data_IF_036191177552
#
_entry.id   IF_036191177552
#
_cell.length_a   1.000
_cell.length_b   1.000
_cell.length_c   1.000
_cell.angle_alpha   90.00
_cell.angle_beta   90.00
_cell.angle_gamma   90.00
#
_symmetry.space_group_name_H-M   'P 1'
#
loop_
_entity.id
_entity.type
_entity.pdbx_description
1 polymer ?
#
# COMPACT_ATOMS: atom_id res chain seq x y z
N UNK A 1 -3.79 -12.28 25.17
CA UNK A 1 -3.88 -10.80 25.23
C UNK A 1 -2.90 -10.12 24.46
N UNK A 2 -3.78 -9.49 23.58
CA UNK A 2 -3.33 -8.47 22.49
C UNK A 2 -1.70 -7.73 22.91
N UNK A 3 -0.66 -7.74 22.76
CA UNK A 3 0.40 -7.51 23.60
C UNK A 3 0.26 -6.04 22.84
N UNK A 4 -0.32 -5.21 21.77
CA UNK A 4 0.12 -4.41 21.34
C UNK A 4 -0.80 -3.19 22.65
N UNK A 5 -2.23 -3.95 22.55
CA UNK A 5 -3.00 -2.81 23.81
C UNK A 5 -2.21 -2.85 25.06
N UNK A 6 -1.75 -4.01 25.83
CA UNK A 6 -0.90 -3.73 26.21
C UNK A 6 -0.11 -2.61 26.70
N UNK A 7 1.14 -3.04 25.64
CA UNK A 7 2.12 -2.04 25.62
C UNK A 7 1.14 -0.28 25.31
N UNK A 8 0.44 -0.19 24.59
CA UNK A 8 -0.24 1.16 24.25
C UNK A 8 -0.91 1.45 25.67
N UNK A 9 -1.57 0.97 26.78
CA UNK A 9 -2.14 1.07 28.27
C UNK A 9 -0.64 1.64 29.03
N UNK A 10 0.23 0.89 28.97
CA UNK A 10 1.18 1.12 29.91
C UNK A 10 2.05 2.81 29.68
N UNK A 11 1.83 2.23 28.48
CA UNK A 11 2.76 3.77 27.52
C UNK A 11 1.97 5.03 27.90
N UNK A 12 1.14 4.94 27.74
CA UNK A 12 -0.03 6.12 27.90
C UNK A 12 -0.44 6.56 29.13
N UNK A 13 0.10 5.26 30.07
CA UNK A 13 -0.14 5.49 31.67
C UNK A 13 1.18 6.29 32.25
N UNK A 14 2.05 5.92 31.01
CA UNK A 14 3.77 6.42 31.98
C UNK A 14 3.97 7.92 30.77
N UNK A 15 3.05 8.16 30.03
CA UNK A 15 3.86 9.19 29.58
C UNK A 15 4.50 8.99 28.40
N UNK A 16 4.52 7.80 27.61
CA UNK A 16 5.88 7.28 26.91
C UNK A 16 5.28 7.04 25.33
N UNK A 17 6.05 8.29 24.54
CA UNK A 17 6.02 7.96 23.05
C UNK A 17 5.96 6.88 22.70
N UNK A 18 4.93 6.41 21.58
CA UNK A 18 5.29 5.06 20.80
C UNK A 18 4.79 4.97 19.37
N UNK A 19 5.50 4.38 18.55
CA UNK A 19 4.75 4.06 16.90
C UNK A 19 4.70 2.49 16.95
N UNK A 20 3.96 2.64 16.21
CA UNK A 20 3.90 0.97 15.34
C UNK A 20 4.60 0.52 13.86
N UNK A 21 5.30 -0.31 13.96
CA UNK A 21 6.02 -0.81 12.87
C UNK A 21 5.38 -2.69 12.12
N UNK A 22 5.18 -2.27 11.12
CA UNK A 22 4.78 -3.20 10.15
C UNK A 22 5.46 -3.43 9.31
N UNK A 23 5.43 -3.72 8.24
CA UNK A 23 6.61 -4.05 7.06
C UNK A 23 8.06 -2.98 6.90
N UNK A 24 8.06 -1.68 7.81
CA UNK A 24 9.14 -1.19 7.91
C UNK A 24 9.41 -0.12 6.52
N UNK A 25 8.46 -0.12 5.73
CA UNK A 25 8.70 0.94 4.42
C UNK A 25 7.79 2.12 5.35
N UNK A 26 7.88 2.33 5.78
CA UNK A 26 7.77 3.98 6.40
C UNK A 26 8.40 5.20 6.14
N UNK A 27 8.02 6.25 5.39
CA UNK A 27 9.06 7.47 5.45
C UNK A 27 8.58 8.31 6.57
N UNK A 28 8.76 9.28 7.48
CA UNK A 28 8.72 10.33 7.95
C UNK A 28 10.28 11.12 7.95
N UNK A 29 9.82 12.61 8.00
CA UNK A 29 11.13 13.42 8.21
C UNK A 29 11.04 12.94 9.77
N UNK A 30 12.10 12.69 10.43
CA UNK A 30 12.17 12.56 11.91
C UNK A 30 12.35 11.20 12.70
N UNK A 31 12.26 9.86 12.00
CA UNK A 31 12.34 8.79 12.38
C UNK A 31 13.68 8.55 12.97
N UNK A 32 14.64 8.97 12.45
CA UNK A 32 16.25 9.26 12.71
C UNK A 32 16.75 10.03 14.04
N UNK A 33 15.20 10.91 14.81
CA UNK A 33 15.65 11.52 15.36
C UNK A 33 14.70 10.55 16.59
N UNK A 34 14.11 9.71 16.68
CA UNK A 34 13.43 8.84 17.68
C UNK A 34 14.32 8.29 18.78
N UNK A 35 14.19 8.78 19.75
CA UNK A 35 14.96 7.95 21.27
C UNK A 35 14.05 7.96 22.20
N UNK A 36 14.62 7.04 23.04
CA UNK A 36 13.76 6.84 24.20
C UNK A 36 11.91 6.86 24.17
N UNK A 37 11.62 6.15 23.05
CA UNK A 37 10.18 5.72 23.07
C UNK A 37 10.07 4.24 22.47
N UNK A 38 8.82 3.72 21.94
CA UNK A 38 8.97 2.25 21.75
C UNK A 38 8.39 2.29 20.39
N UNK A 39 8.83 1.04 20.29
CA UNK A 39 8.21 0.40 18.57
C UNK A 39 7.55 -0.49 18.96
N UNK A 40 6.08 -0.43 18.70
CA UNK A 40 5.50 -1.87 18.69
C UNK A 40 5.85 -2.32 17.56
N UNK A 41 6.46 -3.22 17.33
CA UNK A 41 6.75 -4.19 16.36
C UNK A 41 5.97 -5.20 15.84
N UNK A 42 5.06 -4.66 14.72
CA UNK A 42 4.18 -5.86 14.96
C UNK A 42 4.68 -6.85 13.75
N UNK A 43 5.94 -6.94 13.32
CA UNK A 43 6.41 -8.37 12.54
C UNK A 43 6.18 -9.56 12.67
N UNK A 44 5.43 -9.86 14.05
CA UNK A 44 4.79 -11.23 14.29
C UNK A 44 3.42 -11.48 14.07
N UNK A 45 2.62 -10.24 13.87
CA UNK A 45 1.40 -10.04 13.45
C UNK A 45 1.33 -10.83 11.95
N UNK A 46 1.55 -11.98 11.51
CA UNK A 46 1.61 -12.93 10.55
C UNK A 46 0.79 -13.94 9.46
N UNK A 47 -0.66 -13.66 9.81
CA UNK A 47 -1.81 -14.20 9.42
C UNK A 47 -2.32 -13.83 8.32
N UNK A 48 -2.73 -14.88 7.36
CA UNK A 48 -2.84 -14.37 5.82
C UNK A 48 -4.36 -15.18 5.96
N UNK A 49 -5.02 -15.10 5.58
CA UNK A 49 -6.58 -16.01 5.41
C UNK A 49 -7.39 -15.78 4.08
N UNK A 50 -7.10 -16.30 3.05
CA UNK A 50 -7.47 -16.71 1.72
C UNK A 50 -9.05 -16.95 1.89
N UNK A 51 -9.95 -16.10 1.55
CA UNK A 51 -11.58 -16.37 0.96
C UNK A 51 -12.09 -15.92 -0.16
N UNK A 52 -11.86 -16.91 -1.26
CA UNK A 52 -11.69 -16.87 -2.76
C UNK A 52 -13.25 -17.05 -2.92
N UNK A 53 -13.86 -17.59 -2.00
CA UNK A 53 -15.10 -17.97 -2.06
C UNK A 53 -16.17 -16.07 -1.90
N UNK A 54 -15.90 -15.27 -1.11
CA UNK A 54 -15.89 -13.95 -0.67
C UNK A 54 -15.29 -12.84 -1.43
N UNK A 55 -14.31 -13.29 -1.71
CA UNK A 55 -13.07 -12.56 -2.68
C UNK A 55 -12.78 -11.55 -2.19
N UNK A 56 -12.61 -12.15 -0.56
CA UNK A 56 -11.52 -11.16 0.50
C UNK A 56 -10.35 -11.68 0.88
N UNK A 57 -8.96 -11.04 1.69
CA UNK A 57 -7.70 -11.58 2.27
C UNK A 57 -7.98 -10.45 3.48
N UNK A 58 -7.74 -11.60 4.42
CA UNK A 58 -7.61 -10.65 5.52
C UNK A 58 -5.88 -10.80 6.03
N UNK A 59 -5.71 -10.06 7.00
CA UNK A 59 -4.31 -9.99 6.90
C UNK A 59 -3.78 -9.74 8.05
N UNK A 60 -2.54 -10.00 8.98
CA UNK A 60 -2.00 -9.47 10.28
C UNK A 60 -0.96 -7.94 9.71
N UNK A 61 -1.09 -6.72 10.52
CA UNK A 61 -0.64 -6.10 10.19
C UNK A 61 1.00 -6.06 10.11
N UNK A 62 1.67 -7.17 10.19
CA UNK A 62 3.29 -7.50 10.12
C UNK A 62 2.96 -8.53 8.52
N UNK A 63 1.78 -9.02 7.93
CA UNK A 63 1.97 -9.49 6.68
C UNK A 63 2.81 -8.33 5.28
N UNK A 64 3.85 -9.08 4.84
CA UNK A 64 4.36 -8.21 3.54
C UNK A 64 3.86 -9.33 2.65
N UNK A 65 3.37 -8.51 1.32
CA UNK A 65 2.86 -8.74 -0.13
C UNK A 65 3.25 -10.21 -0.40
N UNK A 66 4.62 -10.79 -0.08
CA UNK A 66 4.98 -11.86 -0.56
C UNK A 66 4.94 -13.20 -0.47
N UNK A 67 4.29 -12.76 1.19
CA UNK A 67 3.71 -13.71 1.79
C UNK A 67 2.24 -14.66 1.26
N UNK A 68 1.68 -13.88 0.77
CA UNK A 68 0.63 -14.66 0.07
C UNK A 68 0.45 -13.78 -0.99
N UNK A 69 1.11 -13.27 -2.37
CA UNK A 69 1.09 -13.68 -3.53
C UNK A 69 1.31 -14.42 -4.24
N UNK A 70 1.69 -15.51 -4.10
CA UNK A 70 1.57 -16.79 -5.01
C UNK A 70 0.58 -17.28 -4.97
N UNK A 71 -0.75 -18.19 -4.05
CA UNK A 71 -1.60 -18.28 -3.38
C UNK A 71 -2.64 -17.45 -4.23
N UNK A 72 -2.60 -15.82 -4.12
CA UNK A 72 -3.69 -15.37 -5.15
C UNK A 72 -3.14 -15.44 -6.69
N UNK A 73 -2.55 -15.19 -6.82
CA UNK A 73 -1.98 -15.47 -8.17
C UNK A 73 -2.56 -16.77 -8.70
N UNK A 74 -2.08 -17.69 -7.96
CA UNK A 74 -2.67 -19.35 -8.48
C UNK A 74 -3.97 -19.51 -8.51
N UNK A 75 -4.99 -18.48 -7.75
CA UNK A 75 -6.48 -18.70 -7.71
C UNK A 75 -6.64 -17.61 -8.80
N UNK A 76 -5.92 -17.12 -9.74
CA UNK A 76 -6.38 -16.01 -10.68
C UNK A 76 -6.65 -14.74 -9.89
N UNK A 77 -6.36 -14.22 -8.98
CA UNK A 77 -6.92 -13.02 -8.00
C UNK A 77 -5.73 -12.36 -8.18
N UNK A 78 -6.33 -11.14 -7.96
CA UNK A 78 -5.22 -9.89 -8.04
C UNK A 78 -5.55 -8.48 -6.11
N UNK A 79 -4.69 -8.13 -6.15
CA UNK A 79 -4.85 -6.95 -5.22
C UNK A 79 -3.49 -5.80 -5.12
N UNK A 80 -3.46 -4.94 -4.83
CA UNK A 80 -2.52 -3.55 -4.65
C UNK A 80 -1.48 -4.18 -2.81
N UNK A 81 -0.50 -3.78 -2.97
CA UNK A 81 0.22 -3.36 -1.64
C UNK A 81 -0.42 -2.97 -0.61
N UNK A 82 -0.59 -3.92 0.35
CA UNK A 82 -1.82 -3.61 1.89
C UNK A 82 -0.61 -2.55 2.67
N UNK A 83 0.31 -2.83 3.14
CA UNK A 83 1.33 -2.13 3.66
C UNK A 83 0.79 -0.77 3.74
N UNK A 84 0.72 0.20 2.24
CA UNK A 84 0.53 1.66 2.48
C UNK A 84 -1.10 2.06 2.60
N UNK A 85 -1.81 0.92 3.03
CA UNK A 85 -3.62 0.90 2.89
C UNK A 85 -3.75 2.42 3.65
N UNK A 86 -3.46 2.56 4.77
CA UNK A 86 -3.78 3.92 5.77
C UNK A 86 -2.97 5.26 5.29
N UNK A 87 -2.45 5.09 4.25
CA UNK A 87 -1.77 6.35 3.85
C UNK A 87 -2.44 6.63 1.79
N UNK A 88 -3.69 5.75 2.03
CA UNK A 88 -4.42 5.26 0.44
C UNK A 88 -3.59 4.01 -0.18
N UNK A 89 -2.35 4.28 -0.61
CA UNK A 89 -1.83 3.27 -0.93
C UNK A 89 -1.83 3.23 -2.65
N UNK A 90 -0.79 4.22 -3.21
CA UNK A 90 -0.82 4.31 -4.49
C UNK A 90 0.09 3.02 -5.21
N UNK A 91 0.00 2.52 -6.63
CA UNK A 91 0.33 1.76 -7.37
C UNK A 91 -0.38 1.31 -8.43
N UNK A 92 0.25 0.04 -9.43
CA UNK A 92 0.13 -0.38 -10.86
C UNK A 92 -1.37 -0.09 -10.63
N UNK A 93 -2.32 -0.94 -10.74
CA UNK A 93 -3.36 -1.92 -10.96
C UNK A 93 -4.39 -0.22 -10.13
N UNK A 94 -4.04 0.77 -9.53
CA UNK A 94 -5.02 1.79 -9.33
C UNK A 94 -5.55 2.41 -10.26
N UNK A 95 -5.18 2.14 -11.49
CA UNK A 95 -6.74 2.98 -12.75
C UNK A 95 -7.92 1.62 -13.04
N UNK A 96 -7.33 0.56 -12.49
CA UNK A 96 -8.11 -0.39 -12.28
C UNK A 96 -9.38 -0.30 -11.54
N UNK A 97 -8.57 -0.93 -9.79
CA UNK A 97 -9.05 -0.93 -8.38
C UNK A 97 -9.53 -0.02 -7.52
N UNK A 98 -9.06 1.80 -8.20
CA UNK A 98 -8.28 2.78 -7.07
C UNK A 98 -7.30 2.35 -6.38
N UNK A 99 -7.09 3.03 -5.32
CA UNK A 99 -6.43 3.26 -4.09
C UNK A 99 -6.93 2.36 -2.78
N UNK A 100 -5.54 1.44 -2.70
CA UNK A 100 -5.60 0.29 -1.59
C UNK A 100 -6.94 0.38 -0.03
N UNK A 101 -6.66 1.37 0.34
CA UNK A 101 -7.65 2.00 0.94
C UNK A 101 -9.54 1.40 0.39
N UNK A 102 -9.73 1.53 -0.91
CA UNK A 102 -10.70 1.38 -1.36
C UNK A 102 -10.92 0.26 -1.25
N UNK A 103 -10.40 -0.98 -1.45
CA UNK A 103 -10.62 -2.44 -0.93
C UNK A 103 -10.77 -2.61 0.44
N UNK A 104 -10.81 -1.80 1.61
CA UNK A 104 -10.45 -2.64 2.69
C UNK A 104 -12.20 -2.14 3.07
N UNK A 105 -12.26 -3.27 3.62
CA UNK A 105 -13.59 -3.88 4.30
C UNK A 105 -13.69 -3.67 5.69
N UNK A 106 -12.72 -4.28 6.58
CA UNK A 106 -13.02 -3.90 7.90
C UNK A 106 -11.59 -3.75 8.69
N UNK A 107 -11.12 -3.26 9.67
CA UNK A 107 -10.15 -3.63 10.45
C UNK A 107 -9.98 -4.01 11.80
N UNK A 108 -9.37 -4.46 12.38
CA UNK A 108 -9.00 -4.41 14.10
C UNK A 108 -7.98 -3.41 14.21
N UNK A 109 -8.36 -2.60 15.12
CA UNK A 109 -7.63 -1.11 15.77
C UNK A 109 -7.66 -0.84 17.76
N UNK A 110 -6.26 -1.14 17.90
CA UNK A 110 -5.89 -0.48 18.83
C UNK A 110 -6.17 0.94 19.22
N UNK A 111 -6.86 1.61 19.50
CA UNK A 111 -6.48 2.83 19.55
C UNK A 111 -5.58 3.02 21.10
N UNK A 112 -5.35 4.62 20.86
CA UNK A 112 -4.96 5.62 22.57
C UNK A 112 -5.10 4.94 23.54
N UNK A 113 -6.54 4.54 23.93
CA UNK A 113 -7.59 4.49 24.72
C UNK A 113 -7.36 2.77 25.12
N UNK A 114 -5.93 2.29 24.51
CA UNK A 114 -5.88 0.94 24.91
C UNK A 114 -7.13 -0.18 24.40
N UNK A 115 -8.04 0.37 23.77
CA UNK A 115 -9.06 -0.85 23.83
C UNK A 115 -9.03 -1.11 21.95
N UNK A 116 -9.85 -2.60 21.62
CA UNK A 116 -9.20 -2.83 20.52
C UNK A 116 -11.06 -2.71 19.64
N UNK A 117 -11.43 -1.90 18.82
CA UNK A 117 -12.05 -1.87 18.13
C UNK A 117 -12.00 -2.67 16.40
N UNK A 118 -13.25 -2.77 16.13
CA UNK A 118 -13.51 -3.38 15.06
C UNK A 118 -14.09 -2.82 14.11
N UNK A 119 -13.52 -1.69 12.90
CA UNK A 119 -13.53 -0.23 11.99
C UNK A 119 -14.43 -1.62 10.77
N UNK A 120 -15.77 -0.71 10.24
CA UNK A 120 -16.00 -1.32 8.95
C UNK A 120 -17.20 -0.40 8.27
N UNK A 121 -17.77 -1.00 7.10
CA UNK A 121 -18.62 0.47 6.85
C UNK A 121 -19.61 0.41 7.46
N UNK A 122 -19.81 -0.53 8.41
CA UNK A 122 -21.40 -0.79 9.22
C UNK A 122 -20.93 -1.00 11.10
N UNK A 123 -19.91 -0.71 11.08
CA UNK A 123 -19.46 -0.95 12.58
C UNK A 123 -18.48 0.38 12.85
N UNK A 124 -18.38 1.41 13.77
CA UNK A 124 -17.00 2.52 14.12
C UNK A 124 -16.94 2.99 12.70
N UNK A 125 -18.28 3.96 11.97
CA UNK A 125 -17.97 4.48 10.39
C UNK A 125 -17.01 5.60 10.62
N UNK A 126 -17.04 6.31 11.38
CA UNK A 126 -16.17 7.24 11.43
C UNK A 126 -14.55 7.16 12.05
N UNK A 127 -14.38 6.04 12.36
CA UNK A 127 -12.86 5.32 12.18
C UNK A 127 -12.57 4.73 11.44
N UNK A 128 -12.97 3.61 10.56
CA UNK A 128 -13.54 3.59 9.41
C UNK A 128 -13.13 4.09 8.46
N UNK A 129 -14.02 5.13 8.16
CA UNK A 129 -13.57 6.28 7.60
C UNK A 129 -12.23 7.22 7.33
N UNK A 130 -11.45 7.51 8.85
CA UNK A 130 -10.46 7.88 8.90
C UNK A 130 -9.73 7.24 8.48
N UNK A 131 -9.36 5.73 8.83
CA UNK A 131 -8.15 4.96 8.77
C UNK A 131 -7.59 4.98 6.96
N UNK A 132 -8.32 5.47 6.44
CA UNK A 132 -8.30 5.24 4.91
C UNK A 132 -7.69 6.07 4.34
N UNK A 133 -6.87 6.88 5.13
CA UNK A 133 -5.93 7.89 4.03
C UNK A 133 -5.26 8.94 5.34
N UNK A 134 -5.43 8.80 6.64
CA UNK A 134 -5.01 9.75 7.45
C UNK A 134 -4.37 9.24 8.38
N UNK A 135 -3.33 8.03 7.78
CA UNK A 135 -2.10 7.41 7.84
C UNK A 135 -2.37 6.83 9.53
N UNK A 136 -1.40 6.84 10.81
CA UNK A 136 -1.57 6.28 11.30
C UNK A 136 -2.06 6.76 12.67
N UNK A 137 -2.84 7.64 12.62
CA UNK A 137 -2.83 8.77 13.51
C UNK A 137 -3.78 8.20 14.47
N UNK A 138 -4.76 6.92 13.88
CA UNK A 138 -6.00 7.31 14.86
C UNK A 138 -5.61 5.56 15.95
N UNK A 139 -4.85 4.77 15.64
CA UNK A 139 -4.45 3.42 16.43
C UNK A 139 -3.38 2.87 15.55
N UNK A 140 -3.66 2.02 16.59
CA UNK A 140 -2.40 0.12 15.16
C UNK A 140 -3.61 -0.33 14.77
N UNK A 141 -3.89 -0.60 13.65
CA UNK A 141 -4.15 -1.49 13.02
C UNK A 141 -3.50 -3.08 13.28
N UNK A 142 -4.08 -3.93 13.78
CA UNK A 142 -3.52 -5.13 13.73
C UNK A 142 -3.81 -6.35 12.87
N UNK A 143 -5.49 -6.07 12.44
CA UNK A 143 -5.58 -6.95 11.17
C UNK A 143 -6.23 -6.28 10.13
N UNK A 144 -6.40 -6.37 8.84
CA UNK A 144 -7.34 -6.02 7.76
C UNK A 144 -8.10 -7.03 7.25
N UNK A 145 -8.87 -6.99 6.66
CA UNK A 145 -9.91 -7.63 5.31
C UNK A 145 -9.79 -6.76 4.38
N UNK A 146 -9.52 -7.15 3.32
CA UNK A 146 -9.71 -6.45 1.83
C UNK A 146 -10.23 -6.94 0.92
N UNK A 147 -11.19 -6.46 -0.15
CA UNK A 147 -11.94 -7.26 -1.01
C UNK A 147 -10.05 -7.27 -2.45
N UNK A 148 -10.44 -8.60 -2.60
CA UNK A 148 -9.49 -9.00 -3.86
C UNK A 148 -10.55 -9.22 -5.31
N UNK A 149 -9.74 -8.72 -6.08
CA UNK A 149 -10.41 -8.66 -7.38
C UNK A 149 -9.52 -10.10 -8.58
N UNK A 150 -10.53 -10.19 -9.55
CA UNK A 150 -10.18 -11.07 -10.64
C UNK A 150 -8.89 -10.91 -11.51
N UNK A 151 -8.02 -11.30 -11.72
CA UNK A 151 -6.61 -10.88 -12.16
C UNK A 151 -6.48 -10.76 -13.39
N UNK A 152 -6.24 -9.21 -13.73
CA UNK A 152 -6.86 -8.55 -15.20
C UNK A 152 -5.74 -9.16 -16.30
N UNK A 153 -6.46 -9.34 -17.23
CA UNK A 153 -5.29 -10.23 -18.17
C UNK A 153 -4.81 -11.73 -17.78
N UNK A 154 -5.68 -12.74 -17.06
CA UNK A 154 -5.12 -13.19 -16.56
C UNK A 154 -3.63 -13.17 -15.55
N UNK A 155 -3.56 -12.16 -14.96
CA UNK A 155 -2.16 -11.88 -14.12
C UNK A 155 -1.10 -11.46 -14.87
N UNK A 156 -1.11 -11.29 -16.00
CA UNK A 156 -0.33 -10.62 -17.02
C UNK A 156 -0.30 -9.51 -17.62
N UNK A 157 1.19 -8.55 -17.48
CA UNK A 157 1.22 -7.30 -17.66
C UNK A 157 2.46 -7.14 -18.88
N UNK A 158 2.07 -6.12 -19.85
CA UNK A 158 3.14 -5.56 -20.66
C UNK A 158 4.23 -4.89 -20.00
N UNK A 159 5.19 -4.84 -19.53
CA UNK A 159 6.18 -3.79 -19.06
C UNK A 159 7.19 -3.27 -20.51
N UNK A 160 6.96 -1.72 -20.42
CA UNK A 160 8.00 -1.37 -21.03
C UNK A 160 8.72 0.03 -20.33
N UNK A 161 10.37 -0.02 -20.35
CA UNK A 161 10.88 0.82 -19.84
C UNK A 161 11.87 1.82 -20.66
N UNK A 162 11.74 2.90 -21.03
CA UNK A 162 12.62 3.77 -21.38
C UNK A 162 13.53 4.79 -20.80
N UNK A 163 14.50 5.14 -21.05
CA UNK A 163 15.75 5.17 -20.50
C UNK A 163 16.24 7.14 -21.33
N UNK A 164 15.83 8.03 -21.05
CA UNK A 164 15.65 9.24 -22.04
C UNK A 164 16.58 10.15 -21.32
N UNK A 165 17.59 10.57 -21.84
CA UNK A 165 18.60 11.41 -21.83
C UNK A 165 18.49 13.02 -21.25
N UNK A 166 19.26 13.43 -20.49
CA UNK A 166 18.96 14.98 -20.14
C UNK A 166 17.94 16.10 -20.84
N UNK A 167 18.96 15.59 -22.32
CA UNK A 167 18.43 16.56 -23.38
C UNK A 167 17.31 16.64 -23.95
N UNK A 168 16.54 15.00 -23.74
CA UNK A 168 14.81 14.62 -23.81
C UNK A 168 13.71 15.42 -23.13
N UNK A 169 14.31 16.16 -22.34
CA UNK A 169 13.11 16.24 -21.05
C UNK A 169 12.55 17.38 -21.61
N UNK A 170 11.90 18.10 -22.22
CA UNK A 170 10.85 18.74 -22.68
C UNK A 170 10.00 17.66 -24.15
N UNK A 171 10.80 16.87 -24.38
CA UNK A 171 9.77 15.99 -25.62
C UNK A 171 9.23 14.73 -24.59
N UNK A 172 10.25 14.40 -23.86
CA UNK A 172 9.17 13.70 -22.60
C UNK A 172 7.69 14.06 -21.95
N UNK A 173 7.82 15.22 -21.40
CA UNK A 173 7.08 15.74 -20.88
C UNK A 173 5.80 16.30 -22.13
N UNK A 174 6.02 16.55 -23.10
CA UNK A 174 5.00 17.13 -23.94
C UNK A 174 4.37 15.68 -24.56
N UNK A 175 5.36 14.02 -24.33
CA UNK A 175 4.20 13.15 -24.76
C UNK A 175 3.29 12.63 -23.51
N UNK A 176 4.14 13.17 -22.37
CA UNK A 176 3.49 12.58 -21.17
C UNK A 176 2.01 13.58 -21.27
N UNK A 177 2.27 14.91 -21.53
CA UNK A 177 1.46 15.96 -21.28
C UNK A 177 -0.37 15.40 -22.51
N UNK A 178 0.14 14.03 -23.35
CA UNK A 178 -0.77 14.04 -24.05
C UNK A 178 -1.72 12.67 -23.29
N UNK A 179 -1.63 11.76 -22.31
CA UNK A 179 -2.20 11.23 -21.53
C UNK A 179 -3.07 12.13 -20.52
N UNK A 180 -3.13 13.38 -20.55
CA UNK A 180 -4.27 14.08 -19.13
C UNK A 180 -5.15 14.19 -19.84
N UNK A 181 -5.85 13.89 -21.28
CA UNK A 181 -7.26 13.77 -21.44
C UNK A 181 -7.65 12.38 -21.54
N UNK A 182 -6.77 11.18 -21.71
CA UNK A 182 -6.93 10.07 -21.94
C UNK A 182 -5.90 9.26 -21.21
N UNK A 183 -6.40 8.42 -20.38
CA UNK A 183 -4.88 7.72 -19.56
C UNK A 183 -5.99 6.40 -19.88
N UNK A 184 -5.63 4.93 -19.98
CA UNK A 184 -6.51 4.14 -19.49
C UNK A 184 -6.32 3.57 -18.48
N UNK A 185 -7.72 3.03 -18.27
CA UNK A 185 -7.46 2.32 -16.28
C UNK A 185 -6.54 1.26 -16.79
N UNK A 186 -6.19 0.82 -18.14
CA UNK A 186 -5.10 -0.58 -17.51
C UNK A 186 -3.87 -0.07 -17.83
N UNK A 187 -3.79 1.39 -17.97
CA UNK A 187 -2.15 1.91 -18.04
C UNK A 187 -1.67 2.37 -16.60
N UNK A 188 -0.77 1.97 -16.14
CA UNK A 188 0.51 2.89 -15.20
C UNK A 188 1.06 3.14 -15.74
N UNK A 189 1.43 4.68 -15.43
CA UNK A 189 3.17 5.44 -15.87
C UNK A 189 3.58 5.65 -15.05
N UNK A 190 5.22 5.32 -14.60
CA UNK A 190 5.80 5.78 -13.93
C UNK A 190 6.43 6.30 -13.78
N UNK A 191 7.45 7.58 -13.64
CA UNK A 191 8.08 8.26 -14.18
C UNK A 191 9.01 8.57 -12.93
N UNK A 192 10.75 8.61 -13.02
CA UNK A 192 11.39 8.62 -12.39
C UNK A 192 12.85 9.29 -12.86
N UNK A 193 13.09 10.29 -12.15
CA UNK A 193 14.84 10.96 -12.68
C UNK A 193 15.61 10.35 -11.81
N UNK A 194 16.68 9.73 -12.37
CA UNK A 194 17.80 8.97 -11.72
C UNK A 194 19.13 9.65 -12.17
N UNK A 195 20.36 9.60 -11.16
CA UNK A 195 21.81 10.09 -12.05
C UNK A 195 22.69 9.28 -12.11
N UNK A 196 23.01 8.92 -13.29
CA UNK A 196 24.11 7.61 -13.71
C UNK A 196 25.48 8.52 -13.50
N UNK A 197 26.24 7.91 -12.33
CA UNK A 197 27.40 7.97 -11.48
C UNK A 197 28.61 7.46 -12.70
N UNK A 198 28.56 6.62 -13.24
CA UNK A 198 29.43 6.30 -14.88
C UNK A 198 29.34 7.70 -16.16
N UNK A 199 28.29 7.65 -16.38
CA UNK A 199 27.95 9.05 -16.96
C UNK A 199 28.53 10.22 -16.68
N UNK A 200 27.92 10.66 -15.22
CA UNK A 200 27.79 11.56 -14.43
C UNK A 200 26.88 12.52 -15.24
N UNK A 201 25.77 11.78 -15.48
CA UNK A 201 24.47 12.21 -16.46
C UNK A 201 23.30 12.35 -15.83
N UNK A 202 21.99 13.12 -15.27
CA UNK A 202 20.85 12.65 -15.25
C UNK A 202 19.96 12.04 -16.39
N UNK A 203 19.40 11.34 -15.89
CA UNK A 203 18.26 10.41 -17.03
C UNK A 203 16.62 10.56 -16.37
N UNK A 204 16.28 10.58 -17.18
CA UNK A 204 14.57 9.96 -16.77
C UNK A 204 14.03 8.55 -17.30
N UNK A 205 13.66 7.90 -16.45
CA UNK A 205 13.45 6.83 -16.31
C UNK A 205 11.60 6.84 -16.66
N UNK A 206 11.00 6.53 -18.05
CA UNK A 206 9.66 6.40 -18.02
C UNK A 206 9.12 5.15 -18.17
N UNK A 207 8.83 4.47 -17.30
CA UNK A 207 8.15 3.05 -16.72
C UNK A 207 6.47 3.07 -17.23
N UNK A 208 6.26 1.93 -18.68
CA UNK A 208 4.60 1.74 -18.66
C UNK A 208 4.20 0.43 -18.27
N UNK A 209 3.56 0.07 -17.67
CA UNK A 209 3.26 -1.04 -17.20
C UNK A 209 1.36 -1.18 -17.55
N UNK A 210 1.13 -1.92 -18.72
CA UNK A 210 -0.10 -2.19 -19.29
C UNK A 210 -1.05 -3.47 -19.00
N UNK A 211 -2.12 -3.88 -18.57
CA UNK A 211 -2.77 -4.69 -17.81
C UNK A 211 -3.79 -5.44 -18.84
N UNK A 212 -4.08 -4.72 -20.05
CA UNK A 212 -4.96 -4.93 -20.90
C UNK A 212 -5.06 -6.13 -21.97
N UNK A 213 -5.63 -6.14 -22.52
CA UNK A 213 -4.97 -7.72 -23.73
C UNK A 213 -3.98 -7.53 -24.53
N UNK A 214 -3.41 -8.31 -25.67
CA UNK A 214 -2.60 -7.39 -26.78
C UNK A 214 -3.32 -7.35 -27.87
N UNK A 215 -4.74 -8.09 -27.78
CA UNK A 215 -5.84 -7.70 -28.99
C UNK A 215 -6.19 -6.41 -28.92
N UNK A 216 -5.73 -5.49 -28.48
CA UNK A 216 -6.76 -4.08 -27.53
C UNK A 216 -5.46 -3.44 -28.34
N UNK A 217 -4.17 -3.89 -29.18
CA UNK A 217 -3.48 -2.82 -30.10
C UNK A 217 -3.43 -3.18 -31.84
#
# INVERSE_FOLDING_TARGET
MDTSKMTVKVASAHNISFLATGGGHGVSQGFANIQNEIDIDLSKFKTVDLDFKRNQVTVGAGTTYGQFYDPLYDAGKEIRVIGATVGAGVGLLQGLHGYTSVALISARIVTASAVLFEASATNNTELFWAIRGASANFGIITSATYRVYDATNVGQAQNADFVDPETANRSVWGTLQTFDKTLPAELSVTISSTYNQTSVKAAIIVNLVYFGSYDDF
#
